data_IF_414671044328
#
_entry.id   IF_414671044328
#
_cell.length_a   1.000
_cell.length_b   1.000
_cell.length_c   1.000
_cell.angle_alpha   90.00
_cell.angle_beta   90.00
_cell.angle_gamma   90.00
#
_symmetry.space_group_name_H-M   'P 1'
#
loop_
_entity.id
_entity.type
_entity.pdbx_description
1 polymer ?
#
# COMPACT_ATOMS: atom_id res chain seq x y z
N UNK A 1 6.20 3.65 -20.70
CA UNK A 1 5.93 2.75 -19.63
C UNK A 1 6.51 3.33 -18.08
N UNK A 2 5.78 3.19 -16.63
CA UNK A 2 5.40 3.78 -16.45
C UNK A 2 5.95 2.88 -15.28
N UNK A 3 6.95 3.80 -14.32
CA UNK A 3 8.21 3.41 -13.19
C UNK A 3 7.63 3.44 -11.47
N UNK A 4 7.38 2.75 -10.71
CA UNK A 4 7.54 3.15 -9.42
C UNK A 4 9.07 4.14 -8.99
N UNK A 5 8.35 4.86 -7.42
CA UNK A 5 9.63 5.69 -7.23
C UNK A 5 9.48 4.60 -6.15
N UNK A 6 11.18 5.28 -5.61
CA UNK A 6 11.76 4.35 -4.73
C UNK A 6 10.88 4.01 -3.77
N UNK A 7 10.45 5.12 -2.99
CA UNK A 7 9.18 4.79 -1.93
C UNK A 7 8.01 3.74 -2.22
N UNK A 8 7.94 3.88 -3.39
CA UNK A 8 6.62 3.07 -3.85
C UNK A 8 6.93 1.09 -4.21
N UNK A 9 8.31 1.13 -4.49
CA UNK A 9 9.09 0.13 -4.77
C UNK A 9 9.26 -0.59 -3.04
N UNK A 10 9.77 0.12 -2.34
CA UNK A 10 10.06 -0.11 -0.95
C UNK A 10 8.56 -0.69 -0.21
N UNK A 11 7.53 0.15 -0.32
CA UNK A 11 6.40 -0.53 0.54
C UNK A 11 5.67 -1.35 -0.29
N UNK A 12 5.77 -1.25 -1.81
CA UNK A 12 4.96 -2.72 -2.67
C UNK A 12 6.08 -4.03 -2.43
N UNK A 13 7.45 -3.44 -1.55
CA UNK A 13 8.28 -5.27 -1.86
C UNK A 13 7.98 -5.71 -0.14
N UNK A 14 6.93 -4.99 0.45
CA UNK A 14 6.55 -5.48 1.94
C UNK A 14 5.58 -6.40 2.18
N UNK A 15 4.80 -6.52 0.46
CA UNK A 15 3.62 -6.95 0.20
C UNK A 15 3.44 -8.57 -0.02
N UNK A 16 2.34 -9.33 -0.36
CA UNK A 16 2.55 -10.88 -0.64
C UNK A 16 3.20 -10.67 -1.93
N UNK A 17 3.98 -11.95 -2.98
CA UNK A 17 4.26 -11.75 -4.54
C UNK A 17 3.38 -11.61 -5.10
N UNK A 18 1.77 -11.91 -4.85
CA UNK A 18 0.95 -12.08 -5.60
C UNK A 18 0.81 -10.56 -6.15
N UNK A 19 0.24 -9.84 -4.86
CA UNK A 19 0.10 -8.59 -4.53
C UNK A 19 0.93 -7.84 -5.73
N UNK A 20 2.24 -8.12 -5.49
CA UNK A 20 3.57 -7.38 -6.09
C UNK A 20 3.45 -7.52 -7.43
N UNK A 21 3.29 -9.10 -8.31
CA UNK A 21 2.87 -9.75 -9.40
C UNK A 21 1.97 -8.68 -10.02
N UNK A 22 0.82 -8.60 -9.54
CA UNK A 22 -0.58 -7.81 -10.21
C UNK A 22 -0.12 -6.05 -10.33
N UNK A 23 0.63 -5.41 -9.68
CA UNK A 23 1.11 -4.54 -9.74
C UNK A 23 2.25 -4.14 -10.58
N UNK A 24 3.02 -4.86 -10.82
CA UNK A 24 3.84 -4.99 -11.90
C UNK A 24 3.38 -4.53 -12.59
N UNK A 25 2.17 -5.44 -13.40
CA UNK A 25 1.57 -5.62 -14.47
C UNK A 25 0.83 -4.08 -14.91
N UNK A 26 0.03 -3.67 -13.98
CA UNK A 26 -0.42 -2.78 -13.61
C UNK A 26 0.62 -1.25 -14.66
N UNK A 27 1.57 -1.46 -13.49
CA UNK A 27 2.24 0.14 -13.74
C UNK A 27 2.49 0.34 -15.34
N UNK A 28 2.46 -0.96 -15.85
CA UNK A 28 3.16 -0.90 -17.65
C UNK A 28 2.08 -0.07 -18.16
N UNK A 29 0.66 0.66 -17.47
CA UNK A 29 -0.10 0.75 -18.34
C UNK A 29 -1.11 1.80 -17.73
N UNK A 30 -0.62 2.20 -16.65
CA UNK A 30 -0.96 3.06 -15.52
C UNK A 30 0.26 3.66 -14.43
N UNK A 31 0.14 4.71 -14.27
CA UNK A 31 1.17 5.62 -13.15
C UNK A 31 0.12 5.61 -12.05
N UNK A 32 1.10 4.45 -11.24
CA UNK A 32 0.72 4.20 -10.06
C UNK A 32 1.34 4.77 -8.78
N UNK A 33 1.33 5.49 -7.47
CA UNK A 33 1.83 5.10 -6.45
C UNK A 33 1.70 4.63 -5.30
N UNK A 34 2.09 3.60 -4.54
CA UNK A 34 1.83 2.90 -3.46
C UNK A 34 2.46 3.73 -2.41
N UNK A 35 1.61 4.07 -1.63
CA UNK A 35 1.30 4.97 -0.50
C UNK A 35 1.74 3.65 0.75
N UNK A 36 1.21 2.49 0.96
CA UNK A 36 1.73 1.82 2.20
C UNK A 36 1.38 0.44 1.79
N UNK A 37 2.20 -0.89 2.15
CA UNK A 37 1.95 -2.21 2.06
C UNK A 37 1.92 -2.23 3.46
N UNK A 38 2.91 -3.30 4.41
CA UNK A 38 3.00 -3.97 5.26
C UNK A 38 3.05 -2.50 6.60
N UNK A 39 1.92 -2.41 7.73
CA UNK A 39 1.48 -1.96 8.82
C UNK A 39 2.16 -2.29 10.10
N UNK A 40 2.86 -2.55 10.52
CA UNK A 40 3.05 -2.45 12.35
C UNK A 40 2.41 -2.34 12.96
N UNK A 41 2.28 -2.58 14.33
CA UNK A 41 1.39 -2.60 15.29
C UNK A 41 1.87 -1.47 15.65
N UNK A 42 2.42 -0.75 16.16
CA UNK A 42 2.68 0.55 16.46
C UNK A 42 2.00 1.75 15.67
N UNK A 43 2.08 1.57 14.09
CA UNK A 43 1.19 2.22 13.23
C UNK A 43 -0.10 2.32 13.14
N UNK A 44 -0.45 0.52 13.12
CA UNK A 44 -1.96 0.09 13.21
C UNK A 44 -2.91 0.92 14.28
N UNK A 45 -2.07 0.69 15.89
CA UNK A 45 -2.59 1.35 16.75
C UNK A 45 -3.18 2.93 16.69
N UNK A 46 -2.32 3.43 16.23
CA UNK A 46 -2.02 4.48 15.91
C UNK A 46 -3.18 4.86 14.70
N UNK A 47 -3.61 4.16 14.00
CA UNK A 47 -4.74 4.23 12.97
C UNK A 47 -5.67 4.03 13.66
N UNK A 48 -5.93 3.60 14.28
CA UNK A 48 -7.10 3.00 15.00
C UNK A 48 -7.25 4.06 16.57
N UNK A 49 -6.29 4.65 17.10
CA UNK A 49 -6.56 5.64 17.55
C UNK A 49 -7.39 6.97 16.95
N UNK A 50 -6.11 7.16 15.89
CA UNK A 50 -7.49 8.52 15.41
C UNK A 50 -8.49 8.22 14.82
N UNK A 51 -9.30 7.36 14.31
CA UNK A 51 -9.80 6.90 13.72
C UNK A 51 -10.25 6.61 12.15
N UNK A 52 -8.79 6.55 11.81
CA UNK A 52 -8.25 6.22 10.38
C UNK A 52 -8.53 5.04 10.36
N UNK A 53 -8.19 3.66 10.95
CA UNK A 53 -8.62 2.36 10.92
C UNK A 53 -9.25 1.74 12.01
N UNK A 54 -10.10 0.67 11.33
CA UNK A 54 -11.82 0.46 12.33
C UNK A 54 -11.40 -0.60 13.04
N UNK A 55 -9.90 -0.97 12.99
CA UNK A 55 -9.49 -2.20 13.45
C UNK A 55 -8.24 -2.22 14.03
N UNK A 56 -7.50 -3.17 15.11
CA UNK A 56 -6.51 -3.06 15.84
C UNK A 56 -5.54 -4.20 15.16
N UNK A 57 -4.41 -3.80 15.60
CA UNK A 57 -3.31 -4.60 14.75
C UNK A 57 -3.80 -6.22 16.10
N UNK A 58 -3.55 -7.26 15.46
CA UNK A 58 -3.44 -7.74 14.07
C UNK A 58 -4.30 -8.00 13.19
N UNK A 59 -5.41 -7.17 13.45
CA UNK A 59 -6.66 -7.34 13.02
C UNK A 59 -7.08 -6.85 11.30
N UNK A 60 -5.71 -6.14 10.94
CA UNK A 60 -5.75 -5.20 9.71
C UNK A 60 -4.77 -6.34 8.99
N UNK A 61 -5.59 -6.41 7.66
CA UNK A 61 -4.48 -7.37 6.44
C UNK A 61 -2.90 -6.49 6.06
N UNK A 62 -3.01 -5.70 6.37
CA UNK A 62 -1.70 -4.61 6.43
C UNK A 62 -0.93 -5.12 7.31
N UNK A 63 -1.51 -5.83 8.77
CA UNK A 63 -0.36 -6.36 9.56
C UNK A 63 0.25 -7.58 9.33
N UNK A 64 -0.58 -8.19 8.59
CA UNK A 64 0.58 -9.61 7.96
C UNK A 64 1.73 -9.16 7.65
N UNK A 65 2.56 -10.20 7.61
CA UNK A 65 4.27 -10.54 6.92
C UNK A 65 4.29 -11.37 5.92
N UNK A 66 4.58 -11.31 4.81
CA UNK A 66 4.52 -10.20 4.11
C UNK A 66 2.69 -9.88 4.12
N UNK A 67 2.39 -8.08 3.55
CA UNK A 67 1.35 -7.79 3.85
C UNK A 67 0.16 -8.29 2.65
N UNK A 68 -0.42 -8.85 2.85
CA UNK A 68 -2.05 -9.16 2.37
C UNK A 68 -2.85 -7.91 2.20
N UNK A 69 -2.25 -6.75 2.13
CA UNK A 69 -2.72 -5.72 1.38
C UNK A 69 -2.19 -4.83 0.96
N UNK A 70 -2.61 -3.78 0.13
CA UNK A 70 -1.80 -2.62 0.05
C UNK A 70 -2.39 -1.46 -0.80
N UNK A 71 -2.13 -0.23 0.42
CA UNK A 71 -2.82 1.36 -0.34
C UNK A 71 -2.32 1.82 -1.96
N UNK A 72 -2.67 1.91 -2.35
CA UNK A 72 -2.24 2.53 -3.79
C UNK A 72 -3.11 3.64 -4.54
N UNK A 73 -2.62 4.45 -5.30
CA UNK A 73 -3.20 5.40 -5.87
C UNK A 73 -2.92 5.37 -7.03
N UNK A 74 -3.67 6.26 -8.57
CA UNK A 74 -3.24 6.56 -10.28
C UNK A 74 -2.60 7.89 -9.82
N UNK A 75 -1.85 8.08 -10.57
CA UNK A 75 -0.29 8.87 -10.52
C UNK A 75 -0.16 9.26 -11.77
N UNK A 76 -0.82 11.16 -12.60
CA UNK A 76 -0.42 12.04 -11.41
C UNK A 76 -2.07 11.91 -10.85
N UNK A 77 -2.35 12.56 -9.01
CA UNK A 77 -3.84 12.20 -8.53
C UNK A 77 -3.90 13.82 -9.13
N UNK A 78 -5.51 14.08 -9.79
CA UNK A 78 -5.79 15.79 -10.29
C UNK A 78 -7.00 15.09 -9.33
N UNK A 79 -7.00 16.53 -8.14
CA UNK A 79 -8.04 16.30 -7.25
C UNK A 79 -8.96 17.86 -7.60
N UNK A 80 -9.22 18.16 -8.80
CA UNK A 80 -9.80 19.70 -9.17
C UNK A 80 -11.06 18.47 -9.78
N UNK A 81 -11.01 18.01 -10.38
CA UNK A 81 -11.94 17.32 -11.44
C UNK A 81 -13.26 16.58 -10.55
#
# INVERSE_FOLDING_TARGET
MFKYSNKSEKELSTTHFLIQKIFDEAIKYVDITILEGHRDEEKQNEYFNKGVSKVKFPNSKHNSNPSMAVDATPHPINFKD
#
